data_IF_826616729554
#
_entry.id   IF_826616729554
#
_cell.length_a   1.000
_cell.length_b   1.000
_cell.length_c   1.000
_cell.angle_alpha   90.00
_cell.angle_beta   90.00
_cell.angle_gamma   90.00
#
_symmetry.space_group_name_H-M   'P 1'
#
loop_
_entity.id
_entity.type
_entity.pdbx_description
1 polymer ?
#
# COMPACT_ATOMS: atom_id res chain seq x y z
N UNK A 1 29.30 44.87 1.49
CA UNK A 1 29.07 43.52 0.62
C UNK A 1 27.85 42.94 0.70
N UNK A 2 26.73 42.87 2.04
CA UNK A 2 25.17 42.23 2.05
C UNK A 2 24.59 43.01 1.18
N UNK A 3 24.68 44.79 0.78
CA UNK A 3 23.69 45.36 0.33
C UNK A 3 23.65 45.44 -1.40
N UNK A 4 24.80 44.81 -1.61
CA UNK A 4 25.20 44.19 -3.24
C UNK A 4 24.89 43.19 -3.59
N UNK A 5 24.33 41.99 -2.63
CA UNK A 5 23.76 40.43 -2.42
C UNK A 5 22.19 41.11 -2.94
N UNK A 6 21.69 41.94 -1.98
CA UNK A 6 20.14 41.83 -2.05
C UNK A 6 19.18 42.46 -3.50
N UNK A 7 20.44 43.17 -3.65
CA UNK A 7 20.00 44.01 -5.17
C UNK A 7 19.84 42.86 -6.22
N UNK A 8 21.14 42.20 -6.29
CA UNK A 8 21.44 40.97 -7.21
C UNK A 8 20.12 40.18 -7.38
N UNK A 9 20.10 39.29 -6.03
CA UNK A 9 18.87 38.64 -5.64
C UNK A 9 17.52 39.30 -6.36
N UNK A 10 16.89 40.85 -5.85
CA UNK A 10 16.15 41.41 -6.63
C UNK A 10 15.99 41.77 -7.94
N UNK A 11 17.21 41.79 -8.91
CA UNK A 11 16.96 41.97 -10.08
C UNK A 11 16.98 40.37 -11.01
N UNK A 12 17.61 39.39 -10.14
CA UNK A 12 17.49 37.76 -10.79
C UNK A 12 16.14 37.70 -10.52
N UNK A 13 15.00 37.90 -9.40
CA UNK A 13 13.79 37.66 -9.50
C UNK A 13 13.28 38.65 -10.94
N UNK A 14 12.99 39.16 -10.80
CA UNK A 14 12.77 40.47 -11.75
C UNK A 14 13.00 39.51 -13.30
N UNK A 15 14.17 38.83 -13.49
CA UNK A 15 14.54 38.55 -14.83
C UNK A 15 13.86 37.43 -14.83
N UNK A 16 13.56 36.37 -13.67
CA UNK A 16 12.52 35.25 -13.65
C UNK A 16 10.86 35.51 -14.50
N UNK A 17 10.66 37.16 -13.85
CA UNK A 17 8.97 37.39 -14.33
C UNK A 17 9.62 37.32 -15.84
N UNK A 18 9.92 37.92 -16.41
CA UNK A 18 10.23 37.72 -17.74
C UNK A 18 10.23 36.81 -18.76
N UNK A 19 10.88 35.54 -18.37
CA UNK A 19 10.85 34.25 -18.88
C UNK A 19 9.14 33.80 -18.62
N UNK A 20 8.20 33.87 -18.78
CA UNK A 20 6.93 33.58 -18.64
C UNK A 20 6.68 33.27 -20.10
N UNK A 21 7.01 32.12 -20.23
CA UNK A 21 6.69 31.19 -21.65
C UNK A 21 5.05 31.22 -21.49
N UNK A 22 4.39 32.18 -22.13
CA UNK A 22 3.24 32.29 -22.59
C UNK A 22 2.53 31.12 -23.79
N UNK A 23 2.20 30.17 -23.12
CA UNK A 23 2.00 28.80 -24.07
C UNK A 23 0.41 29.09 -24.81
N UNK A 24 0.68 29.44 -26.62
CA UNK A 24 -0.19 29.65 -27.43
C UNK A 24 -0.90 28.56 -27.74
N UNK A 25 -2.15 27.66 -27.49
CA UNK A 25 -2.69 27.00 -27.89
C UNK A 25 -3.67 27.05 -28.47
N UNK A 26 -4.22 26.58 -29.81
CA UNK A 26 -5.80 26.60 -30.45
C UNK A 26 -6.06 25.68 -29.59
N UNK A 27 -7.55 26.30 -29.72
CA UNK A 27 -8.63 25.37 -29.42
C UNK A 27 -8.69 23.90 -29.23
N UNK A 28 -8.62 23.43 -30.45
CA UNK A 28 -7.97 21.98 -30.50
C UNK A 28 -7.07 21.42 -29.78
N UNK A 29 -5.83 22.28 -29.18
CA UNK A 29 -4.73 21.49 -28.78
C UNK A 29 -5.18 21.69 -27.26
N UNK A 30 -6.12 22.88 -26.79
CA UNK A 30 -6.73 23.08 -25.62
C UNK A 30 -7.71 21.86 -24.98
N UNK A 31 -8.46 21.94 -25.84
CA UNK A 31 -9.54 20.79 -25.70
C UNK A 31 -8.35 19.23 -25.21
N UNK A 32 -7.65 18.98 -26.09
CA UNK A 32 -7.23 17.78 -26.34
C UNK A 32 -6.37 17.58 -24.76
N UNK A 33 -5.35 18.29 -24.57
CA UNK A 33 -4.72 18.97 -22.96
C UNK A 33 -5.82 18.98 -21.97
N UNK A 34 -6.95 19.11 -21.74
CA UNK A 34 -7.80 19.39 -21.01
C UNK A 34 -8.53 17.63 -20.90
N UNK A 35 -8.54 16.97 -22.02
CA UNK A 35 -8.95 16.03 -21.78
C UNK A 35 -8.03 14.76 -21.30
N UNK A 36 -6.60 15.20 -21.71
CA UNK A 36 -5.61 13.98 -21.41
C UNK A 36 -5.23 14.48 -19.64
N UNK A 37 -5.36 15.85 -19.24
CA UNK A 37 -4.75 15.99 -18.26
C UNK A 37 -5.94 17.25 -16.78
N UNK A 38 -7.16 17.14 -17.20
CA UNK A 38 -8.20 17.47 -16.24
C UNK A 38 -8.59 16.68 -15.62
N UNK A 39 -8.34 17.44 -13.98
CA UNK A 39 -8.07 16.85 -12.97
C UNK A 39 -9.25 16.34 -12.18
N UNK A 40 -10.99 16.89 -13.16
CA UNK A 40 -12.54 16.71 -12.86
C UNK A 40 -12.24 15.19 -13.77
N UNK A 41 -11.63 15.29 -15.16
CA UNK A 41 -11.62 14.17 -16.14
C UNK A 41 -10.62 13.00 -14.89
N UNK A 42 -9.90 12.86 -14.54
CA UNK A 42 -9.10 12.05 -13.34
C UNK A 42 -10.42 10.91 -12.57
N UNK A 43 -10.96 12.58 -11.22
CA UNK A 43 -11.86 11.96 -10.22
C UNK A 43 -12.39 11.11 -11.27
N UNK A 44 -13.44 11.62 -12.57
CA UNK A 44 -14.78 10.87 -12.37
C UNK A 44 -14.06 9.62 -13.07
N UNK A 45 -12.93 9.60 -13.96
CA UNK A 45 -12.80 7.98 -14.23
C UNK A 45 -11.87 7.43 -12.80
N UNK A 46 -11.46 7.87 -11.79
CA UNK A 46 -11.35 7.17 -10.29
C UNK A 46 -13.00 6.37 -9.87
N UNK A 47 -13.57 7.87 -9.66
CA UNK A 47 -15.18 7.50 -9.45
C UNK A 47 -16.05 6.51 -10.12
N UNK A 48 -15.80 5.86 -11.52
CA UNK A 48 -16.26 4.97 -12.27
C UNK A 48 -15.64 3.62 -12.07
N UNK A 49 -13.77 3.93 -11.78
CA UNK A 49 -13.17 2.30 -10.87
C UNK A 49 -14.06 1.77 -9.76
N UNK A 50 -14.00 3.21 -8.56
CA UNK A 50 -14.65 2.75 -7.52
C UNK A 50 -16.00 2.30 -7.47
N UNK A 51 -16.78 2.26 -8.52
CA UNK A 51 -18.46 2.24 -8.68
C UNK A 51 -18.42 0.75 -9.30
N UNK A 52 -17.45 0.16 -10.14
CA UNK A 52 -17.30 -1.00 -10.73
C UNK A 52 -16.99 -1.77 -9.80
N UNK A 53 -15.64 -1.44 -8.47
CA UNK A 53 -15.40 -2.37 -7.81
C UNK A 53 -16.66 -2.67 -6.98
N UNK A 54 -17.41 -1.83 -6.41
CA UNK A 54 -18.44 -1.56 -5.13
C UNK A 54 -19.28 -2.83 -5.92
N UNK A 55 -20.13 -2.68 -7.23
CA UNK A 55 -20.88 -3.60 -8.05
C UNK A 55 -20.50 -4.63 -7.64
N UNK A 56 -18.77 -5.22 -8.03
CA UNK A 56 -18.45 -6.29 -8.04
C UNK A 56 -18.17 -7.15 -7.01
N UNK A 57 -18.16 -6.24 -5.77
CA UNK A 57 -18.33 -6.84 -4.17
C UNK A 57 -19.27 -7.36 -3.66
N UNK A 58 -20.61 -6.17 -4.25
CA UNK A 58 -21.98 -6.65 -4.26
C UNK A 58 -22.21 -7.89 -4.73
N UNK A 59 -21.74 -8.11 -6.05
CA UNK A 59 -22.00 -9.28 -6.53
C UNK A 59 -21.19 -10.13 -5.91
N UNK A 60 -20.01 -10.15 -5.50
CA UNK A 60 -19.60 -11.41 -4.47
C UNK A 60 -20.06 -11.85 -3.39
N UNK A 61 -20.54 -10.97 -2.58
CA UNK A 61 -21.35 -10.74 -1.57
C UNK A 61 -22.72 -12.37 -1.15
N UNK A 62 -23.03 -12.47 -2.67
CA UNK A 62 -23.69 -13.63 -3.13
C UNK A 62 -23.41 -14.54 -3.01
N UNK A 63 -22.44 -15.02 -3.00
CA UNK A 63 -21.32 -16.09 -3.44
C UNK A 63 -20.80 -16.30 -2.01
N UNK A 64 -20.77 -17.89 -1.48
CA UNK A 64 -19.83 -18.18 -1.04
C UNK A 64 -18.29 -17.92 -0.74
N UNK A 65 -17.77 -17.80 0.59
CA UNK A 65 -17.00 -17.01 0.74
C UNK A 65 -15.84 -18.46 1.73
N UNK A 66 -14.34 -18.71 1.22
CA UNK A 66 -13.88 -19.98 1.33
C UNK A 66 -12.97 -18.82 2.29
N UNK A 67 -12.27 -19.46 3.44
CA UNK A 67 -10.80 -18.92 4.53
C UNK A 67 -10.15 -20.19 4.68
N UNK A 68 -9.08 -19.61 4.16
CA UNK A 68 -7.97 -20.85 4.88
C UNK A 68 -7.09 -20.51 5.98
N UNK A 69 -7.06 -20.91 7.34
CA UNK A 69 -6.32 -19.97 8.47
C UNK A 69 -5.31 -21.40 8.46
N UNK A 70 -4.10 -20.91 8.62
CA UNK A 70 -3.19 -21.72 9.14
C UNK A 70 -2.32 -21.28 10.13
N UNK A 71 -1.58 -21.91 10.68
CA UNK A 71 -0.54 -21.86 12.24
C UNK A 71 0.20 -22.92 12.41
N UNK A 72 1.54 -22.35 12.71
CA UNK A 72 2.72 -23.12 13.08
C UNK A 72 3.23 -22.84 14.13
N UNK A 73 3.74 -24.05 15.16
CA UNK A 73 4.11 -23.47 16.15
C UNK A 73 5.16 -24.44 16.73
N UNK A 74 6.73 -23.92 17.09
CA UNK A 74 7.70 -24.83 16.86
C UNK A 74 7.72 -23.94 18.53
N UNK A 75 7.69 -26.24 19.66
CA UNK A 75 8.06 -25.91 20.85
C UNK A 75 9.42 -26.28 21.37
N UNK A 76 10.08 -25.65 21.94
CA UNK A 76 11.25 -26.22 22.14
C UNK A 76 11.77 -26.35 23.61
N UNK A 77 11.75 -27.45 24.24
CA UNK A 77 12.45 -27.42 25.80
C UNK A 77 13.62 -28.27 26.12
N UNK A 78 14.07 -28.02 27.11
CA UNK A 78 15.05 -29.03 27.96
C UNK A 78 14.48 -29.19 29.26
N UNK A 79 14.19 -30.63 29.71
CA UNK A 79 13.72 -30.87 31.15
C UNK A 79 14.45 -31.89 31.71
N UNK A 80 15.03 -32.04 32.48
CA UNK A 80 15.81 -32.52 33.51
C UNK A 80 14.05 -33.73 34.03
N UNK A 81 15.27 -35.25 33.21
CA UNK A 81 14.26 -36.57 33.74
C UNK A 81 15.68 -37.19 34.96
N UNK A 82 14.84 -37.39 36.03
CA UNK A 82 15.61 -38.34 36.74
C UNK A 82 15.47 -39.79 36.79
N UNK A 83 16.52 -40.84 36.64
CA UNK A 83 16.41 -41.66 36.18
C UNK A 83 16.49 -42.93 37.38
N UNK A 84 15.69 -43.57 37.41
CA UNK A 84 15.89 -45.01 38.51
C UNK A 84 17.62 -45.28 39.39
N UNK A 85 18.43 -44.52 38.78
CA UNK A 85 19.72 -44.67 39.38
C UNK A 85 19.84 -43.57 40.34
N UNK A 86 18.88 -42.29 40.54
CA UNK A 86 19.01 -41.11 41.22
C UNK A 86 19.63 -39.94 40.55
N UNK A 87 20.31 -40.07 39.16
CA UNK A 87 20.92 -39.30 38.38
C UNK A 87 19.85 -38.06 37.57
N UNK A 88 20.35 -37.07 37.76
CA UNK A 88 19.23 -36.50 36.39
C UNK A 88 20.23 -36.39 35.41
N UNK A 89 19.31 -36.38 34.09
CA UNK A 89 19.51 -36.27 32.87
C UNK A 89 18.74 -35.27 31.80
N UNK A 90 19.44 -34.70 31.32
CA UNK A 90 18.61 -33.39 30.27
C UNK A 90 18.32 -34.26 28.80
N UNK A 91 17.04 -34.36 28.77
CA UNK A 91 16.45 -34.36 27.85
C UNK A 91 15.85 -33.27 26.36
N UNK A 92 16.33 -33.19 25.72
CA UNK A 92 15.77 -32.19 24.60
C UNK A 92 14.74 -32.53 23.79
N UNK A 93 13.46 -31.64 24.32
CA UNK A 93 12.55 -32.26 23.66
C UNK A 93 12.00 -31.08 22.21
N UNK A 94 11.79 -31.32 21.08
CA UNK A 94 11.17 -30.33 19.96
C UNK A 94 10.21 -30.54 19.11
N UNK A 95 9.28 -29.89 19.70
CA UNK A 95 7.75 -30.07 18.74
C UNK A 95 7.01 -29.25 17.87
N UNK A 96 7.24 -29.56 16.40
CA UNK A 96 6.75 -28.48 15.62
C UNK A 96 5.20 -29.02 15.50
N UNK A 97 4.33 -28.12 15.82
CA UNK A 97 2.85 -28.35 15.88
C UNK A 97 2.43 -27.32 15.04
N UNK A 98 1.56 -27.94 13.56
CA UNK A 98 1.36 -27.27 12.31
C UNK A 98 -0.30 -27.54 12.07
N UNK A 99 -1.26 -26.22 12.08
CA UNK A 99 -2.62 -26.75 12.01
C UNK A 99 -3.08 -26.11 10.43
N UNK A 100 -4.59 -26.09 10.12
CA UNK A 100 -4.67 -25.22 8.93
C UNK A 100 -6.68 -25.68 9.00
N UNK A 101 -7.18 -24.79 9.15
CA UNK A 101 -8.65 -24.71 9.21
C UNK A 101 -9.06 -24.00 7.95
N UNK A 102 -10.10 -25.20 7.37
CA UNK A 102 -10.62 -24.33 6.17
C UNK A 102 -12.34 -23.63 6.38
N UNK A 103 -12.25 -22.73 6.20
CA UNK A 103 -13.83 -22.26 6.75
C UNK A 103 -14.86 -21.46 5.28
N UNK A 104 -15.95 -22.23 5.42
CA UNK A 104 -17.10 -21.58 4.14
C UNK A 104 -17.94 -20.90 4.78
N UNK A 105 -17.90 -19.09 4.75
CA UNK A 105 -19.13 -18.83 4.93
C UNK A 105 -19.84 -18.47 4.54
N UNK A 106 -21.10 -18.19 4.35
CA UNK A 106 -22.37 -17.84 3.38
C UNK A 106 -23.67 -16.67 4.12
N UNK A 107 -23.92 -15.72 3.63
CA UNK A 107 -25.01 -14.47 4.11
C UNK A 107 -25.69 -15.53 4.22
#
# INVERSE_FOLDING_TARGET
MKRFSVILLFGFSFALLAAQDTIRLTLQEAVALARTQSPQAVAARHQYKAAYWNWRSFKAEYLPSLTLNTSSALNRSISPVTLPDGSDSFVHRNQLLNGGTLTVNQN
#
